data_IF_344420561569
#
_entry.id   IF_344420561569
#
_cell.length_a   1.000
_cell.length_b   1.000
_cell.length_c   1.000
_cell.angle_alpha   90.00
_cell.angle_beta   90.00
_cell.angle_gamma   90.00
#
_symmetry.space_group_name_H-M   'P 1'
#
loop_
_entity.id
_entity.type
_entity.pdbx_description
1 polymer ?
#
# COMPACT_ATOMS: atom_id res chain seq x y z
N UNK A 1 -20.69 22.82 -52.32
CA UNK A 1 -20.23 21.54 -52.02
C UNK A 1 -21.08 20.44 -50.72
N UNK A 2 -22.07 20.14 -51.09
CA UNK A 2 -22.76 19.47 -49.98
C UNK A 2 -22.37 17.98 -49.78
N UNK A 3 -21.81 17.86 -48.76
CA UNK A 3 -21.22 16.29 -48.25
C UNK A 3 -22.23 15.50 -47.91
N UNK A 4 -22.81 14.47 -48.81
CA UNK A 4 -23.67 14.00 -48.60
C UNK A 4 -23.79 13.51 -46.79
N UNK A 5 -25.31 12.94 -47.16
CA UNK A 5 -25.54 12.56 -45.69
C UNK A 5 -24.73 10.79 -44.86
N UNK A 6 -24.62 10.32 -45.95
CA UNK A 6 -23.35 8.78 -45.86
C UNK A 6 -21.91 9.25 -45.75
N UNK A 7 -21.44 10.59 -46.24
CA UNK A 7 -20.14 10.90 -45.95
C UNK A 7 -20.04 11.25 -44.46
N UNK A 8 -21.07 12.31 -43.70
CA UNK A 8 -21.15 12.50 -42.45
C UNK A 8 -20.99 11.78 -41.51
N UNK A 9 -22.10 10.07 -41.92
CA UNK A 9 -22.04 9.59 -40.54
C UNK A 9 -20.53 8.81 -41.01
N UNK A 10 -20.06 8.35 -41.98
CA UNK A 10 -18.47 7.60 -41.98
C UNK A 10 -17.54 8.55 -41.74
N UNK A 11 -18.01 10.27 -41.57
CA UNK A 11 -16.86 11.04 -40.69
C UNK A 11 -17.29 11.05 -39.26
N UNK A 12 -18.03 10.71 -38.91
CA UNK A 12 -18.53 10.93 -37.39
C UNK A 12 -18.16 9.14 -36.70
N UNK A 13 -18.07 8.23 -37.43
CA UNK A 13 -17.48 6.92 -37.27
C UNK A 13 -16.06 7.09 -37.22
N UNK A 14 -15.53 7.74 -38.00
CA UNK A 14 -13.96 7.61 -37.91
C UNK A 14 -13.13 8.05 -36.77
N UNK A 15 -14.21 9.79 -36.68
CA UNK A 15 -13.91 10.67 -35.62
C UNK A 15 -13.76 9.98 -33.87
N UNK A 16 -15.08 8.88 -34.03
CA UNK A 16 -15.49 8.17 -32.44
C UNK A 16 -14.23 7.26 -32.28
N UNK A 17 -14.15 6.16 -33.24
CA UNK A 17 -12.77 5.17 -33.59
C UNK A 17 -11.70 5.80 -33.10
N UNK A 18 -11.56 6.99 -33.62
CA UNK A 18 -10.09 7.48 -33.05
C UNK A 18 -9.92 8.24 -31.76
N UNK A 19 -10.87 8.64 -31.47
CA UNK A 19 -11.07 8.85 -30.12
C UNK A 19 -11.10 7.88 -28.92
N UNK A 20 -11.81 6.83 -29.12
CA UNK A 20 -11.52 5.83 -28.35
C UNK A 20 -10.20 4.74 -28.31
N UNK A 21 -9.54 4.43 -29.40
CA UNK A 21 -7.87 4.46 -29.45
C UNK A 21 -7.19 5.38 -28.77
N UNK A 22 -7.01 6.72 -28.61
CA UNK A 22 -6.32 7.57 -27.74
C UNK A 22 -6.96 7.32 -26.18
N UNK A 23 -8.31 6.97 -25.85
CA UNK A 23 -8.39 6.75 -24.78
C UNK A 23 -7.74 5.64 -24.51
N UNK A 24 -7.71 4.76 -25.27
CA UNK A 24 -7.03 3.24 -24.88
C UNK A 24 -5.32 3.15 -24.98
N UNK A 25 -4.93 4.00 -25.24
CA UNK A 25 -3.15 4.28 -25.27
C UNK A 25 -3.15 5.37 -24.01
N UNK A 26 -3.46 5.84 -23.34
CA UNK A 26 -3.28 6.75 -22.16
C UNK A 26 -2.97 6.00 -21.07
N UNK A 27 -3.67 4.47 -20.87
CA UNK A 27 -3.54 4.19 -19.77
C UNK A 27 -2.87 3.00 -19.61
N UNK A 28 -1.49 3.13 -20.14
CA UNK A 28 0.11 2.59 -20.15
C UNK A 28 0.84 3.49 -20.03
N UNK A 29 0.68 4.14 -19.01
CA UNK A 29 2.28 4.96 -18.53
C UNK A 29 2.53 3.81 -17.74
N UNK A 30 3.59 2.99 -18.20
CA UNK A 30 4.81 2.30 -17.52
C UNK A 30 5.27 3.18 -16.79
N UNK A 31 5.01 3.23 -14.75
CA UNK A 31 5.22 3.74 -14.15
C UNK A 31 6.77 3.46 -13.68
N UNK A 32 7.87 4.34 -14.80
CA UNK A 32 9.26 3.77 -14.14
C UNK A 32 9.44 4.25 -12.66
N UNK A 33 9.65 3.05 -12.18
CA UNK A 33 10.31 2.87 -10.52
C UNK A 33 11.02 4.15 -10.61
N UNK A 34 11.06 5.33 -9.77
CA UNK A 34 11.78 5.98 -9.47
C UNK A 34 13.50 5.68 -9.11
N UNK A 35 13.95 5.75 -9.41
CA UNK A 35 15.46 5.54 -9.59
C UNK A 35 15.58 5.62 -7.70
N UNK A 36 16.12 4.82 -7.01
CA UNK A 36 16.37 5.48 -5.63
C UNK A 36 17.63 6.74 -4.98
N UNK A 37 17.39 7.65 -5.02
CA UNK A 37 17.83 8.72 -4.48
C UNK A 37 18.23 8.44 -2.98
N UNK A 38 19.74 8.34 -3.28
CA UNK A 38 20.70 7.30 -2.04
C UNK A 38 20.65 7.59 -0.57
N UNK A 39 20.38 6.46 -0.21
CA UNK A 39 20.09 6.38 1.55
C UNK A 39 19.30 5.77 1.82
N UNK A 40 18.09 5.46 1.16
CA UNK A 40 17.02 5.04 1.09
C UNK A 40 17.56 3.28 0.99
N UNK A 41 17.38 2.25 1.84
CA UNK A 41 17.19 0.72 1.33
C UNK A 41 15.93 0.39 0.67
N UNK A 42 16.10 -0.20 -0.20
CA UNK A 42 14.72 -0.97 -0.83
C UNK A 42 14.71 -2.09 0.64
N UNK A 43 13.43 -1.97 0.95
CA UNK A 43 12.47 -2.77 1.75
C UNK A 43 12.65 -4.00 1.09
N UNK A 44 12.73 -5.33 2.20
CA UNK A 44 12.55 -6.35 2.18
C UNK A 44 11.93 -6.78 0.89
N UNK A 45 12.65 -7.96 -0.15
CA UNK A 45 11.72 -8.12 -1.68
C UNK A 45 10.20 -8.81 -0.70
N UNK A 46 10.47 -9.68 0.72
CA UNK A 46 9.55 -10.85 0.76
C UNK A 46 8.41 -10.09 1.62
N UNK A 47 7.53 -10.61 1.66
CA UNK A 47 6.19 -9.86 2.22
C UNK A 47 5.31 -10.97 2.23
N UNK A 48 3.72 -11.04 3.14
CA UNK A 48 3.25 -11.81 3.34
C UNK A 48 2.32 -11.58 2.20
N UNK A 49 2.01 -12.71 1.48
CA UNK A 49 1.43 -12.95 0.10
C UNK A 49 -0.50 -12.29 0.43
N UNK A 50 -0.49 -12.67 1.51
CA UNK A 50 -2.09 -12.62 1.75
C UNK A 50 -2.65 -11.85 3.19
N UNK A 51 -1.47 -10.53 3.11
CA UNK A 51 -1.90 -9.64 3.90
C UNK A 51 -0.73 -8.30 4.05
N UNK A 52 -1.38 -7.36 4.42
CA UNK A 52 -1.32 -6.08 4.01
C UNK A 52 -1.34 -5.28 5.41
N UNK A 53 -0.65 -4.18 4.93
CA UNK A 53 -0.55 -3.32 6.46
C UNK A 53 -1.83 -1.90 5.85
N UNK A 54 -2.54 -1.15 6.42
CA UNK A 54 -3.15 -0.06 6.16
C UNK A 54 -3.20 0.86 7.72
N UNK A 55 -3.21 2.12 7.40
CA UNK A 55 -3.38 3.17 7.89
C UNK A 55 -4.78 3.99 8.09
N UNK A 56 -5.44 4.09 9.31
CA UNK A 56 -6.90 4.76 8.51
C UNK A 56 -6.43 6.23 9.41
N UNK A 57 -7.82 6.82 8.41
CA UNK A 57 -7.96 8.16 9.07
C UNK A 57 -8.33 8.16 10.41
N UNK A 58 -7.82 9.26 11.23
CA UNK A 58 -8.27 9.49 12.74
C UNK A 58 -9.85 10.07 12.67
N UNK A 59 -10.22 10.17 11.75
CA UNK A 59 -11.96 10.34 11.89
C UNK A 59 -12.75 9.34 11.59
N UNK A 60 -12.41 8.78 11.64
CA UNK A 60 -12.75 6.79 11.24
C UNK A 60 -12.61 6.24 13.04
N UNK A 61 -13.68 5.61 13.81
CA UNK A 61 -13.31 5.02 14.81
C UNK A 61 -12.83 3.35 14.24
N UNK A 62 -12.52 2.43 15.41
CA UNK A 62 -11.60 1.24 15.17
C UNK A 62 -12.66 0.20 14.37
N UNK A 63 -14.37 0.30 15.55
CA UNK A 63 -15.58 -0.30 14.50
C UNK A 63 -16.14 0.24 13.27
N UNK A 64 -15.67 1.46 12.69
CA UNK A 64 -16.08 1.92 11.44
C UNK A 64 -14.65 1.48 10.19
N UNK A 65 -13.91 1.48 10.81
CA UNK A 65 -12.52 0.70 10.34
C UNK A 65 -12.72 -0.74 9.88
N UNK A 66 -12.76 -1.61 10.60
CA UNK A 66 -13.05 -2.72 10.93
C UNK A 66 -14.40 -3.26 9.57
N UNK A 67 -15.07 -2.23 9.77
CA UNK A 67 -16.77 -2.57 9.45
C UNK A 67 -16.17 -2.14 7.47
N UNK A 68 -15.73 -1.01 7.21
CA UNK A 68 -15.59 -0.52 6.04
C UNK A 68 -14.14 -2.01 5.24
N UNK A 69 -13.27 -2.60 5.95
CA UNK A 69 -12.18 -3.73 5.55
C UNK A 69 -13.18 -4.29 4.78
N UNK A 70 -14.80 -5.19 6.12
CA UNK A 70 -15.31 -6.05 5.50
C UNK A 70 -16.04 -6.14 4.89
N UNK A 71 -16.35 -5.02 4.18
CA UNK A 71 -17.27 -4.51 3.24
C UNK A 71 -16.68 -4.39 1.69
N UNK A 72 -15.34 -4.38 2.22
CA UNK A 72 -14.46 -4.37 0.75
C UNK A 72 -14.07 -6.32 0.30
N UNK A 73 -14.90 -7.00 1.38
CA UNK A 73 -14.53 -8.45 1.28
C UNK A 73 -13.46 -9.06 1.84
N UNK A 74 -12.81 -8.09 2.68
CA UNK A 74 -11.06 -8.16 3.27
C UNK A 74 -11.52 -8.26 5.37
N UNK A 75 -10.96 -9.10 5.75
CA UNK A 75 -10.73 -9.70 6.90
C UNK A 75 -9.69 -8.41 7.85
N UNK A 76 -9.87 -7.77 9.13
CA UNK A 76 -9.21 -7.30 9.95
C UNK A 76 -8.60 -8.36 11.10
N UNK A 77 -6.81 -8.19 11.25
CA UNK A 77 -6.59 -9.35 11.97
C UNK A 77 -6.72 -8.90 13.37
N UNK A 78 -5.96 -7.35 13.62
CA UNK A 78 -5.89 -6.66 14.75
C UNK A 78 -5.73 -5.29 13.98
N UNK A 79 -5.90 -4.02 14.87
CA UNK A 79 -5.59 -2.61 15.24
C UNK A 79 -4.69 -2.61 16.37
N UNK A 80 -3.91 -1.92 16.11
CA UNK A 80 -3.12 -0.79 16.69
C UNK A 80 -3.13 0.38 16.63
N UNK A 81 -4.17 0.81 18.32
CA UNK A 81 -4.83 1.82 18.06
C UNK A 81 -3.91 2.89 19.29
N UNK A 82 -3.39 4.23 18.44
CA UNK A 82 -2.41 5.10 19.53
C UNK A 82 -3.08 6.04 19.72
N UNK A 83 -3.37 6.36 20.86
CA UNK A 83 -4.00 7.49 21.45
C UNK A 83 -3.13 8.92 21.15
N UNK A 84 -3.59 9.99 20.76
CA UNK A 84 -3.05 11.10 20.68
C UNK A 84 -2.34 11.37 21.76
N UNK A 85 -0.70 11.83 21.24
CA UNK A 85 0.18 12.11 22.46
C UNK A 85 1.19 13.51 21.53
N UNK A 86 2.15 13.96 22.29
CA UNK A 86 3.05 14.61 21.74
C UNK A 86 3.80 14.57 20.29
N UNK A 87 4.18 13.18 20.10
CA UNK A 87 4.58 12.56 18.98
C UNK A 87 3.55 12.41 17.75
N UNK A 88 2.02 12.11 18.05
CA UNK A 88 0.87 11.63 17.15
C UNK A 88 0.02 12.70 17.67
N UNK A 89 -0.05 13.61 17.49
CA UNK A 89 -1.26 15.09 17.87
C UNK A 89 -2.98 14.22 17.78
N UNK A 90 -2.63 13.45 16.83
CA UNK A 90 -4.10 12.63 16.35
C UNK A 90 -4.35 11.31 16.35
N UNK A 91 -3.16 10.90 17.20
CA UNK A 91 -2.86 9.83 17.14
C UNK A 91 -2.84 8.54 15.91
N UNK A 92 -2.96 7.38 16.12
CA UNK A 92 -2.23 6.79 15.20
C UNK A 92 -3.32 5.53 14.87
N UNK A 93 -4.41 4.94 13.96
CA UNK A 93 -4.78 3.21 13.70
C UNK A 93 -3.84 3.00 12.71
N UNK A 94 -3.16 2.08 13.07
CA UNK A 94 -2.86 1.01 12.09
C UNK A 94 -3.59 -0.59 12.35
N UNK A 95 -3.85 -0.83 10.75
CA UNK A 95 -4.37 -2.47 11.17
C UNK A 95 -3.48 -3.55 9.79
N UNK A 96 -3.85 -4.61 10.51
CA UNK A 96 -3.33 -5.45 9.46
C UNK A 96 -4.54 -6.45 9.20
N UNK A 97 -4.35 -6.24 7.97
CA UNK A 97 -5.77 -7.13 6.94
C UNK A 97 -5.57 -8.46 6.23
N UNK A 98 -5.92 -9.26 6.53
CA UNK A 98 -5.95 -10.74 5.78
C UNK A 98 -6.91 -10.47 4.36
N UNK A 99 -5.85 -11.04 3.33
CA UNK A 99 -6.74 -10.92 1.61
C UNK A 99 -7.11 -12.32 1.93
N UNK A 100 -8.78 -12.37 0.96
CA UNK A 100 -8.86 -13.69 0.25
C UNK A 100 -8.00 -14.59 -0.58
N UNK A 101 -8.09 -15.48 -0.81
CA UNK A 101 -7.40 -16.50 -1.80
C UNK A 101 -7.99 -15.92 -2.92
N UNK A 102 -6.81 -15.84 -3.73
CA UNK A 102 -6.59 -14.80 -4.99
C UNK A 102 -6.49 -13.53 -5.09
N UNK A 103 -6.44 -12.59 -4.35
CA UNK A 103 -6.30 -11.77 -4.34
C UNK A 103 -5.06 -11.22 -4.30
N UNK A 104 -4.14 -10.71 -4.78
CA UNK A 104 -3.33 -9.90 -4.69
C UNK A 104 -2.75 -8.83 -3.53
N UNK A 105 -1.66 -8.39 -3.21
CA UNK A 105 -1.53 -7.36 -2.02
C UNK A 105 -1.58 -5.99 -2.92
N UNK A 106 -0.84 -5.98 -4.13
CA UNK A 106 -0.63 -5.03 -5.10
C UNK A 106 -2.37 -4.45 -6.01
N UNK A 107 -3.08 -5.36 -5.80
CA UNK A 107 -4.39 -5.31 -6.41
C UNK A 107 -5.50 -4.54 -5.15
N UNK A 108 -4.74 -5.58 -3.75
CA UNK A 108 -5.82 -4.69 -2.49
C UNK A 108 -4.96 -3.57 -1.92
N UNK A 109 -4.10 -2.78 -1.98
CA UNK A 109 -3.95 -1.38 -2.26
C UNK A 109 -3.98 -0.63 -2.76
N UNK A 110 -4.04 -1.11 -4.14
CA UNK A 110 -4.49 -0.10 -5.16
C UNK A 110 -6.26 0.26 -5.02
N UNK A 111 -6.78 -0.86 -4.67
CA UNK A 111 -8.34 -0.66 -3.97
C UNK A 111 -8.18 0.19 -2.80
N UNK A 112 -7.79 -0.20 -2.25
CA UNK A 112 -7.17 0.88 -0.80
C UNK A 112 -7.17 2.36 -0.88
N UNK A 113 -6.31 2.95 -1.74
CA UNK A 113 -5.64 3.74 -1.90
C UNK A 113 -7.09 4.97 -2.30
N UNK A 114 -7.76 4.34 -2.49
CA UNK A 114 -9.09 5.13 -3.11
C UNK A 114 -10.29 5.22 -2.21
N UNK A 115 -10.28 4.38 -1.42
CA UNK A 115 -10.98 3.73 -0.01
C UNK A 115 -11.34 5.09 0.72
N UNK A 116 -12.55 5.51 1.13
CA UNK A 116 -12.69 6.62 2.40
C UNK A 116 -12.44 5.92 3.06
N UNK A 117 -11.60 6.98 4.27
CA UNK A 117 -10.89 6.79 5.32
C UNK A 117 -10.05 5.94 5.65
N UNK A 118 -9.14 5.71 4.50
CA UNK A 118 -7.53 4.98 4.53
C UNK A 118 -7.17 6.30 3.75
N UNK A 119 -6.26 6.38 4.58
CA UNK A 119 -4.82 7.26 4.31
C UNK A 119 -3.60 6.39 3.66
N UNK A 120 -3.44 5.49 3.90
CA UNK A 120 -2.25 4.45 3.18
C UNK A 120 -2.41 2.95 3.37
N UNK A 121 -1.65 2.27 2.64
CA UNK A 121 -1.63 0.74 2.54
C UNK A 121 -0.42 0.51 1.76
N UNK A 122 0.11 -0.49 2.45
CA UNK A 122 1.52 -1.19 2.12
C UNK A 122 1.23 -3.04 2.08
N UNK A 123 2.35 -3.40 1.44
CA UNK A 123 2.85 -4.66 1.80
C UNK A 123 3.41 -4.88 3.27
N UNK A 124 2.29 -6.39 3.47
CA UNK A 124 3.24 -6.56 5.03
C UNK A 124 4.51 -7.20 4.90
N UNK A 125 5.65 -6.49 4.73
CA UNK A 125 7.21 -6.96 4.36
C UNK A 125 7.76 -7.73 5.90
N UNK A 126 8.12 -8.84 5.67
CA UNK A 126 8.73 -9.90 6.60
C UNK A 126 10.19 -9.60 6.78
N UNK A 127 10.22 -8.72 8.03
CA UNK A 127 11.90 -8.48 9.07
C UNK A 127 11.71 -9.47 9.96
N UNK A 128 12.95 -10.19 9.98
CA UNK A 128 13.62 -10.85 10.97
C UNK A 128 14.63 -9.68 11.53
N UNK A 129 15.07 -10.25 13.23
CA UNK A 129 15.62 -9.24 13.91
C UNK A 129 16.96 -9.48 13.44
N UNK A 130 17.66 -10.62 13.07
CA UNK A 130 18.63 -10.53 12.80
C UNK A 130 18.90 -10.04 11.05
N UNK A 131 17.86 -9.64 10.24
CA UNK A 131 17.96 -8.76 9.16
C UNK A 131 17.95 -7.29 9.20
N UNK A 132 18.47 -6.55 9.83
CA UNK A 132 18.86 -5.09 10.80
C UNK A 132 20.57 -5.39 9.55
N UNK A 133 19.87 -4.51 8.50
CA UNK A 133 21.48 -4.42 7.86
C UNK A 133 22.89 -3.96 8.44
N UNK A 134 23.87 -4.40 8.74
CA UNK A 134 25.04 -4.00 9.39
C UNK A 134 24.94 -5.54 9.96
N UNK A 135 26.67 -5.82 10.25
CA UNK A 135 26.93 -7.04 10.58
C UNK A 135 27.26 -6.53 12.35
N UNK A 136 26.69 -5.91 12.81
CA UNK A 136 26.52 -5.29 14.20
C UNK A 136 25.86 -6.61 15.08
N UNK A 137 25.79 -7.11 15.75
CA UNK A 137 25.69 -8.04 16.49
C UNK A 137 24.13 -7.65 17.16
N UNK A 138 23.05 -8.46 17.57
CA UNK A 138 21.99 -7.54 18.39
C UNK A 138 22.45 -7.08 19.54
N UNK A 139 23.49 -6.68 19.86
CA UNK A 139 23.95 -5.98 21.18
C UNK A 139 22.49 -5.87 21.78
N UNK A 140 22.58 -6.76 23.54
CA UNK A 140 21.69 -6.12 24.29
C UNK A 140 21.65 -5.14 24.74
N UNK A 141 20.50 -4.29 24.82
CA UNK A 141 20.53 -2.75 25.55
C UNK A 141 20.86 -2.53 26.91
N UNK A 142 21.37 -3.71 27.64
CA UNK A 142 22.28 -3.57 28.85
C UNK A 142 23.54 -3.10 29.53
N UNK A 143 23.47 -1.94 30.05
CA UNK A 143 24.79 -1.46 30.14
C UNK A 143 25.83 -1.99 30.61
N UNK A 144 25.34 -3.26 30.96
CA UNK A 144 27.01 -4.16 31.67
C UNK A 144 26.92 -5.08 31.04
N UNK A 145 26.50 -5.29 29.30
CA UNK A 145 26.78 -6.45 28.77
C UNK A 145 28.07 -6.66 28.37
N UNK A 146 29.03 -5.95 28.27
CA UNK A 146 30.35 -5.76 28.08
C UNK A 146 30.99 -6.93 29.15
N UNK A 147 30.59 -6.65 30.42
CA UNK A 147 31.05 -7.67 32.19
C UNK A 147 30.30 -9.04 31.48
N UNK A 148 29.53 -9.57 30.92
CA UNK A 148 28.82 -10.62 30.96
C UNK A 148 29.56 -12.02 30.24
N UNK A 149 31.31 -11.54 29.73
CA UNK A 149 31.94 -12.59 29.39
C UNK A 149 32.39 -13.95 29.87
N UNK A 150 31.72 -14.14 31.14
CA UNK A 150 32.14 -15.27 32.00
C UNK A 150 31.07 -16.08 31.84
N UNK A 151 30.42 -15.61 30.98
CA UNK A 151 29.02 -16.99 30.93
C UNK A 151 29.11 -17.96 29.44
N UNK A 152 30.55 -17.61 29.17
CA UNK A 152 30.79 -18.57 27.75
C UNK A 152 31.02 -20.50 28.74
#
# INVERSE_FOLDING_TARGET
>A
MFLGRQNKFILAATLILLVVMTYAAAGIALAKQAEPRGGWQPGPDVYHPNRIIVRFSHAVTANAAVASIQQLGYSVQTIADFKPNPEFPHGVRIGIVDLPEGVSPDSAISRLRVAPGILYAERDYIRYKDQVYGDAPIIPNDPQFNKMWGLH
#
